data_IF_300254214827
#
_entry.id   IF_300254214827
#
_cell.length_a   1.000
_cell.length_b   1.000
_cell.length_c   1.000
_cell.angle_alpha   90.00
_cell.angle_beta   90.00
_cell.angle_gamma   90.00
#
_symmetry.space_group_name_H-M   'P 1'
#
loop_
_entity.id
_entity.type
_entity.pdbx_description
1 polymer ?
#
# COMPACT_ATOMS: atom_id res chain seq x y z
N UNK A 1 -27.28 -58.01 -26.54
CA UNK A 1 -27.80 -56.66 -27.19
C UNK A 1 -27.23 -56.17 -25.55
N UNK A 2 -26.18 -55.44 -26.00
CA UNK A 2 -24.93 -55.07 -25.01
C UNK A 2 -25.45 -53.74 -25.31
N UNK A 3 -25.98 -52.98 -24.19
CA UNK A 3 -25.99 -51.60 -24.60
C UNK A 3 -24.47 -50.76 -23.66
N UNK A 4 -23.80 -50.34 -24.47
CA UNK A 4 -22.59 -50.08 -24.49
C UNK A 4 -23.00 -47.90 -24.06
N UNK A 5 -22.44 -47.81 -22.68
CA UNK A 5 -23.20 -46.38 -22.39
C UNK A 5 -21.54 -45.87 -22.84
N UNK A 6 -21.68 -45.01 -23.75
CA UNK A 6 -20.75 -43.96 -24.12
C UNK A 6 -20.53 -43.00 -22.87
N UNK A 7 -19.45 -42.79 -22.07
CA UNK A 7 -19.18 -41.83 -21.11
C UNK A 7 -18.96 -40.79 -22.35
N UNK A 8 -19.62 -39.50 -21.85
CA UNK A 8 -18.94 -38.06 -22.88
C UNK A 8 -17.68 -38.12 -22.52
N UNK A 9 -16.60 -38.33 -23.06
CA UNK A 9 -15.23 -37.94 -22.40
C UNK A 9 -15.22 -36.69 -23.31
N UNK A 10 -16.32 -35.71 -22.52
CA UNK A 10 -15.87 -34.26 -23.00
C UNK A 10 -14.80 -33.38 -21.65
N UNK A 11 -13.43 -33.32 -22.72
CA UNK A 11 -12.80 -32.66 -21.38
C UNK A 11 -12.99 -31.45 -20.58
N UNK A 12 -13.65 -31.78 -19.56
CA UNK A 12 -13.62 -30.63 -18.66
C UNK A 12 -13.04 -29.01 -19.07
N UNK A 13 -13.51 -27.59 -19.80
CA UNK A 13 -13.13 -26.69 -19.86
C UNK A 13 -11.59 -25.79 -18.83
N UNK A 14 -10.86 -26.12 -19.05
CA UNK A 14 -9.81 -25.76 -17.98
C UNK A 14 -10.55 -24.46 -17.24
N UNK A 15 -10.70 -24.45 -15.80
CA UNK A 15 -10.99 -23.67 -15.13
C UNK A 15 -10.03 -22.44 -15.19
N UNK A 16 -10.63 -21.60 -16.30
CA UNK A 16 -9.68 -19.99 -16.44
C UNK A 16 -9.32 -19.75 -15.16
N UNK A 17 -8.14 -19.45 -14.25
CA UNK A 17 -7.63 -19.24 -13.11
C UNK A 17 -7.38 -17.78 -13.27
N UNK A 18 -7.67 -17.27 -12.49
CA UNK A 18 -6.99 -15.96 -12.91
C UNK A 18 -5.92 -15.18 -13.11
N UNK A 19 -5.82 -14.95 -13.72
CA UNK A 19 -3.98 -14.09 -13.37
C UNK A 19 -3.68 -13.55 -11.95
N UNK A 20 -2.93 -13.38 -11.69
CA UNK A 20 -2.07 -12.32 -10.68
C UNK A 20 -2.62 -11.22 -10.52
N UNK A 21 -3.14 -10.60 -9.63
CA UNK A 21 -3.70 -9.09 -10.31
C UNK A 21 -2.64 -8.04 -9.15
N UNK A 22 -1.44 -8.76 -8.80
CA UNK A 22 -0.36 -7.96 -7.96
C UNK A 22 0.90 -7.67 -8.70
N UNK A 23 1.45 -6.80 -8.82
CA UNK A 23 2.99 -6.57 -9.77
C UNK A 23 3.96 -7.97 -9.16
N UNK A 24 4.63 -7.60 -10.08
CA UNK A 24 5.93 -8.47 -9.64
C UNK A 24 6.70 -7.91 -8.33
N UNK A 25 7.49 -7.75 -7.76
CA UNK A 25 8.04 -7.58 -6.64
C UNK A 25 9.72 -7.08 -7.01
N UNK A 26 9.72 -6.06 -8.31
CA UNK A 26 10.73 -5.57 -8.29
C UNK A 26 11.45 -4.39 -7.52
N UNK A 27 12.61 -3.80 -8.09
CA UNK A 27 12.91 -2.61 -7.79
C UNK A 27 11.83 -1.61 -7.84
N UNK A 28 11.54 -1.36 -9.13
CA UNK A 28 10.54 -0.76 -9.44
C UNK A 28 8.91 -0.77 -8.50
N UNK A 29 8.94 -1.37 -8.49
CA UNK A 29 7.76 -1.91 -6.92
C UNK A 29 8.13 -1.37 -5.82
N UNK A 30 9.19 -1.28 -5.54
CA UNK A 30 9.67 -0.25 -4.18
C UNK A 30 9.93 1.29 -4.33
N UNK A 31 10.66 1.54 -5.31
CA UNK A 31 10.92 2.90 -5.38
C UNK A 31 9.07 3.35 -5.69
N UNK A 32 8.40 2.88 -6.50
CA UNK A 32 6.71 3.33 -6.70
C UNK A 32 6.14 3.29 -5.43
N UNK A 33 6.09 2.21 -4.64
CA UNK A 33 5.67 2.08 -3.42
C UNK A 33 5.95 3.48 -2.11
N UNK A 34 7.51 3.88 -2.04
CA UNK A 34 7.87 4.92 -1.31
C UNK A 34 7.35 5.91 -1.95
N UNK A 35 7.46 6.09 -3.27
CA UNK A 35 6.46 7.55 -3.75
C UNK A 35 5.26 7.65 -3.83
N UNK A 36 4.14 6.39 -3.50
CA UNK A 36 2.80 6.38 -3.55
C UNK A 36 2.49 7.13 -2.04
N UNK A 37 3.92 6.57 -1.00
CA UNK A 37 3.72 6.79 0.12
C UNK A 37 3.44 7.86 0.81
N UNK A 38 4.30 8.84 0.44
CA UNK A 38 5.07 10.29 0.23
C UNK A 38 4.01 10.94 -0.10
N UNK A 39 3.42 10.97 -1.36
CA UNK A 39 2.35 11.51 -2.02
C UNK A 39 1.06 11.33 -1.43
N UNK A 40 0.71 10.68 -0.83
CA UNK A 40 -0.44 10.22 0.00
C UNK A 40 -0.38 10.70 1.18
N UNK A 41 0.58 11.24 1.78
CA UNK A 41 1.02 12.12 2.67
C UNK A 41 0.30 13.19 2.92
N UNK A 42 1.17 13.75 1.47
CA UNK A 42 1.28 15.85 1.58
C UNK A 42 -0.27 16.02 0.27
N UNK A 43 -0.83 14.98 -0.22
CA UNK A 43 -1.94 14.76 -0.88
C UNK A 43 -3.28 14.86 0.52
N UNK A 44 -2.99 13.92 1.40
CA UNK A 44 -4.12 14.14 2.62
C UNK A 44 -4.13 15.66 2.96
N UNK A 45 -3.27 15.93 3.66
CA UNK A 45 -3.24 17.31 4.32
C UNK A 45 -3.59 18.72 3.82
N UNK A 46 -3.01 18.41 1.92
CA UNK A 46 -3.02 19.29 0.81
C UNK A 46 -5.00 19.62 0.87
N UNK A 47 -5.48 18.03 0.72
CA UNK A 47 -7.07 18.47 0.44
C UNK A 47 -8.05 18.46 1.65
N UNK A 48 -7.35 18.00 3.09
CA UNK A 48 -7.63 18.69 3.90
C UNK A 48 -7.81 20.14 4.49
N UNK A 49 -6.78 20.58 3.70
CA UNK A 49 -6.81 22.08 4.49
C UNK A 49 -7.24 23.13 3.08
N UNK A 50 -8.04 22.24 1.80
CA UNK A 50 -8.64 22.99 0.30
C UNK A 50 -9.82 23.10 1.21
N UNK A 51 -10.34 21.66 1.05
CA UNK A 51 -11.65 21.65 1.11
C UNK A 51 -12.10 21.67 2.93
N UNK A 52 -11.32 21.34 3.30
CA UNK A 52 -11.87 20.77 5.17
C UNK A 52 -11.51 19.32 4.76
N UNK A 53 -11.74 18.84 6.84
CA UNK A 53 -11.37 17.34 6.97
C UNK A 53 -12.73 16.51 6.72
N UNK A 54 -13.75 17.16 6.34
CA UNK A 54 -14.93 16.37 6.27
C UNK A 54 -15.09 16.51 4.49
N UNK A 55 -15.33 17.34 3.88
CA UNK A 55 -15.23 16.98 2.51
C UNK A 55 -13.94 16.19 1.95
N UNK A 56 -12.89 16.32 2.31
CA UNK A 56 -11.41 15.66 1.84
C UNK A 56 -11.66 14.52 2.28
N UNK A 57 -12.09 14.08 3.31
CA UNK A 57 -12.18 12.58 3.53
C UNK A 57 -13.63 11.74 2.65
N UNK A 58 -14.93 12.64 2.29
CA UNK A 58 -15.59 12.15 1.87
C UNK A 58 -15.41 11.68 0.04
N UNK A 59 -14.54 12.80 -0.01
CA UNK A 59 -13.93 12.51 -1.34
C UNK A 59 -13.00 11.38 -1.43
N UNK A 60 -12.17 11.49 -0.63
CA UNK A 60 -11.05 10.35 -0.54
C UNK A 60 -11.36 8.97 -0.14
N UNK A 61 -12.89 8.97 0.54
CA UNK A 61 -13.30 7.82 0.14
C UNK A 61 -14.30 7.21 -0.88
N UNK A 62 -14.85 7.89 -1.19
CA UNK A 62 -15.30 7.66 -2.55
C UNK A 62 -14.60 7.44 -3.81
N UNK A 63 -13.37 8.08 -4.18
CA UNK A 63 -12.45 7.66 -4.81
C UNK A 63 -11.27 6.50 -4.41
N UNK A 64 -11.48 6.54 -3.68
CA UNK A 64 -10.88 4.77 -2.68
C UNK A 64 -11.65 3.77 -3.37
N UNK A 65 -12.89 4.05 -3.27
CA UNK A 65 -14.15 2.90 -3.55
C UNK A 65 -14.18 2.75 -4.76
N UNK A 66 -14.28 3.89 -5.90
CA UNK A 66 -14.11 3.64 -7.00
C UNK A 66 -12.89 3.36 -7.79
N UNK A 67 -12.20 3.35 -7.05
CA UNK A 67 -10.50 2.63 -7.76
C UNK A 67 -10.59 1.88 -7.27
N UNK A 68 -10.82 1.06 -6.26
CA UNK A 68 -11.02 -0.66 -5.70
C UNK A 68 -11.86 -1.23 -6.83
N UNK A 69 -13.28 -0.36 -7.10
CA UNK A 69 -14.68 -1.48 -7.58
C UNK A 69 -13.70 -1.60 -9.37
N UNK A 70 -13.02 -0.59 -9.77
CA UNK A 70 -12.42 -0.74 -11.14
C UNK A 70 -11.26 -1.91 -10.83
N UNK A 71 -10.78 -2.26 -9.88
CA UNK A 71 -9.87 -2.79 -9.64
C UNK A 71 -10.25 -4.45 -9.30
N UNK A 72 -11.08 -4.32 -8.66
CA UNK A 72 -12.10 -5.27 -8.30
C UNK A 72 -12.83 -6.16 -9.50
N UNK A 73 -13.01 -5.19 -10.80
CA UNK A 73 -13.59 -5.65 -11.79
C UNK A 73 -12.89 -5.98 -12.92
N UNK A 74 -11.42 -5.70 -12.88
CA UNK A 74 -10.59 -6.52 -13.78
C UNK A 74 -10.07 -8.14 -13.12
N UNK A 75 -9.84 -8.59 -14.36
CA UNK A 75 -9.63 -10.03 -13.96
C UNK A 75 -7.67 -10.80 -13.97
N UNK A 76 -6.95 -9.06 -14.27
CA UNK A 76 -5.71 -9.46 -14.85
C UNK A 76 -5.24 -8.38 -13.81
N UNK A 77 -3.80 -8.43 -13.47
CA UNK A 77 -2.68 -7.05 -13.37
C UNK A 77 -2.87 -6.02 -14.75
N UNK A 78 -3.27 -4.47 -14.33
CA UNK A 78 -2.69 -3.46 -15.03
C UNK A 78 -2.56 -2.14 -14.19
N UNK A 79 -1.16 -2.15 -14.62
CA UNK A 79 -0.16 -1.22 -13.90
C UNK A 79 -0.98 0.16 -13.57
N UNK A 80 -1.69 0.85 -14.36
CA UNK A 80 -2.41 2.05 -14.38
C UNK A 80 -3.26 2.03 -13.00
N UNK A 81 -4.45 1.16 -13.35
CA UNK A 81 -5.26 0.33 -12.10
C UNK A 81 -5.30 0.24 -10.90
N UNK A 82 -3.70 -1.06 -10.37
CA UNK A 82 -3.25 -0.73 -9.49
C UNK A 82 -3.00 -0.32 -9.05
N UNK A 83 -1.71 0.67 -9.30
CA UNK A 83 -0.99 1.57 -8.99
C UNK A 83 -2.01 3.00 -8.52
N UNK A 84 -2.98 3.43 -8.91
CA UNK A 84 -4.51 4.34 -9.02
C UNK A 84 -4.64 3.84 -7.76
N UNK A 85 -4.92 2.71 -7.84
CA UNK A 85 -5.86 2.19 -6.16
C UNK A 85 -4.90 2.31 -5.33
N UNK A 86 -3.46 1.88 -5.16
CA UNK A 86 -2.64 2.12 -4.12
C UNK A 86 -2.79 3.55 -3.67
N UNK A 87 -2.13 4.59 -5.03
CA UNK A 87 -2.33 6.05 -4.25
C UNK A 87 -3.76 5.92 -3.87
N UNK A 88 -4.95 5.89 -4.09
CA UNK A 88 -6.18 6.19 -2.89
C UNK A 88 -6.39 6.03 -1.64
N UNK A 89 -5.61 4.31 -1.78
CA UNK A 89 -5.23 3.62 0.03
C UNK A 89 -4.43 4.20 0.21
N UNK A 90 -3.11 5.38 -0.13
CA UNK A 90 -2.56 6.07 0.54
C UNK A 90 -3.11 7.42 1.05
N UNK A 91 -4.37 7.98 0.44
CA UNK A 91 -4.46 8.95 0.65
C UNK A 91 -5.40 8.99 1.57
N UNK A 92 -6.42 7.91 1.18
CA UNK A 92 -7.60 7.68 2.63
C UNK A 92 -6.87 7.00 3.95
N UNK A 93 -5.94 5.78 3.90
CA UNK A 93 -5.47 5.80 4.73
C UNK A 93 -4.80 6.60 6.26
N UNK A 94 -4.11 7.48 5.07
CA UNK A 94 -3.36 8.60 6.26
C UNK A 94 -4.77 9.31 6.91
N UNK A 95 -5.70 9.83 5.78
CA UNK A 95 -7.37 10.34 6.21
C UNK A 95 -7.65 9.56 7.53
N UNK A 96 -7.87 9.05 7.17
CA UNK A 96 -8.55 7.21 8.43
C UNK A 96 -7.33 7.87 9.61
N UNK A 97 -6.43 7.56 9.81
CA UNK A 97 -5.05 8.26 10.66
C UNK A 97 -5.66 9.37 11.44
N UNK A 98 -5.72 10.52 10.37
CA UNK A 98 -5.79 11.86 10.91
C UNK A 98 -7.22 12.07 11.67
N UNK A 99 -8.38 11.39 11.16
CA UNK A 99 -9.81 11.29 11.98
C UNK A 99 -9.48 10.75 12.73
N UNK A 100 -8.88 9.96 13.41
CA UNK A 100 -8.91 9.68 15.17
C UNK A 100 -8.05 10.49 15.76
N UNK A 101 -6.45 10.86 15.32
CA UNK A 101 -5.76 11.92 15.81
C UNK A 101 -6.15 13.42 16.22
N UNK A 102 -6.63 13.72 14.69
CA UNK A 102 -6.90 15.83 14.62
C UNK A 102 -8.36 15.56 15.07
N UNK A 103 -9.23 14.67 14.29
CA UNK A 103 -11.06 14.38 14.24
C UNK A 103 -11.20 14.05 15.85
N UNK A 104 -10.62 13.47 16.71
CA UNK A 104 -11.33 12.82 17.87
C UNK A 104 -10.52 12.77 18.89
N UNK A 105 -9.42 13.70 18.70
CA UNK A 105 -8.36 13.81 19.76
C UNK A 105 -7.28 12.74 20.37
N UNK A 106 -7.12 11.44 19.62
CA UNK A 106 -6.35 10.72 20.10
C UNK A 106 -5.32 10.78 19.74
N UNK A 107 -4.48 10.35 20.98
CA UNK A 107 -3.19 10.73 20.77
C UNK A 107 -2.25 9.71 19.91
N UNK A 108 -1.15 9.49 19.18
CA UNK A 108 -0.31 8.61 18.68
C UNK A 108 0.04 7.32 19.38
N UNK A 109 0.64 7.62 21.11
CA UNK A 109 0.36 6.56 21.27
C UNK A 109 -0.55 5.51 21.89
N UNK A 110 -1.54 5.64 21.87
CA UNK A 110 -3.04 5.16 21.44
C UNK A 110 -3.35 4.48 19.67
N UNK A 111 -3.36 5.30 19.39
CA UNK A 111 -3.49 5.00 18.15
C UNK A 111 -2.82 4.33 17.27
N UNK A 112 -1.40 4.06 17.16
CA UNK A 112 -0.27 3.54 16.44
C UNK A 112 -0.65 1.75 17.07
N UNK A 113 -0.62 1.70 18.35
CA UNK A 113 -0.96 0.13 19.02
C UNK A 113 -2.31 0.32 18.23
N UNK A 114 -2.79 0.90 18.30
CA UNK A 114 -4.98 0.20 17.52
C UNK A 114 -4.47 -0.04 16.37
N UNK A 115 -3.67 0.68 16.09
CA UNK A 115 -3.54 -0.02 14.28
C UNK A 115 -2.57 -1.11 14.25
N UNK A 116 -1.77 -0.83 15.25
CA UNK A 116 -1.15 -2.33 15.02
C UNK A 116 -1.95 -3.54 15.22
N UNK A 117 -3.05 -3.60 16.32
CA UNK A 117 -3.87 -4.77 16.53
C UNK A 117 -4.64 -4.95 15.12
N UNK A 118 -5.39 -3.90 14.51
CA UNK A 118 -5.91 -4.19 13.28
C UNK A 118 -5.24 -4.65 11.97
N UNK A 119 -4.00 -4.13 11.86
CA UNK A 119 -3.32 -4.88 10.80
C UNK A 119 -2.84 -6.67 11.32
N UNK A 120 -2.65 -6.92 12.41
CA UNK A 120 -2.42 -7.74 12.92
C UNK A 120 -3.41 -9.12 13.46
N UNK A 121 -5.14 -8.52 13.37
CA UNK A 121 -5.85 -8.87 13.43
C UNK A 121 -6.32 -9.93 11.60
N UNK A 122 -5.80 -8.31 10.84
CA UNK A 122 -6.24 -8.36 8.94
C UNK A 122 -5.10 -10.02 8.59
N UNK A 123 -3.94 -9.92 9.16
CA UNK A 123 -2.96 -10.90 8.91
C UNK A 123 -3.34 -12.25 9.14
N UNK A 124 -4.33 -11.99 10.72
CA UNK A 124 -3.98 -13.82 11.02
C UNK A 124 -5.81 -14.09 10.48
N UNK A 125 -6.79 -13.02 10.14
CA UNK A 125 -8.18 -13.61 9.54
C UNK A 125 -7.39 -13.99 8.03
N UNK A 126 -6.56 -13.32 7.03
CA UNK A 126 -6.27 -13.89 6.05
C UNK A 126 -5.45 -15.26 6.09
N UNK A 127 -4.51 -15.68 7.15
CA UNK A 127 -3.99 -16.53 7.41
C UNK A 127 -4.91 -17.95 7.42
N UNK A 128 -5.72 -17.62 8.68
CA UNK A 128 -6.74 -18.68 9.08
C UNK A 128 -8.02 -19.03 7.85
N UNK A 129 -8.13 -17.91 6.72
CA UNK A 129 -8.85 -18.41 5.24
C UNK A 129 -8.19 -18.81 4.37
N UNK A 130 -7.01 -18.37 4.29
CA UNK A 130 -6.20 -18.93 3.22
C UNK A 130 -4.94 -19.54 3.43
N UNK A 131 -4.47 -19.64 4.61
CA UNK A 131 -3.13 -20.77 5.07
C UNK A 131 -1.92 -19.98 4.12
N UNK A 132 -2.14 -18.94 4.21
CA UNK A 132 -0.54 -18.29 2.99
C UNK A 132 -1.10 -16.48 2.95
N UNK A 133 -0.21 -15.67 3.34
CA UNK A 133 -0.32 -14.18 2.92
C UNK A 133 0.72 -13.94 1.89
N UNK A 134 0.67 -14.59 0.88
CA UNK A 134 1.70 -14.69 -0.21
C UNK A 134 0.91 -13.74 -1.42
N UNK A 135 1.19 -12.63 -1.64
CA UNK A 135 1.29 -11.75 -2.48
C UNK A 135 1.49 -12.10 -4.03
N UNK A 136 2.21 -13.40 -4.57
CA UNK A 136 2.11 -13.99 -5.87
C UNK A 136 1.37 -14.89 -6.31
N UNK A 137 0.00 -15.04 -5.20
CA UNK A 137 -1.00 -15.72 -5.28
C UNK A 137 -2.48 -15.27 -5.17
N UNK A 138 -2.72 -13.58 -5.70
CA UNK A 138 -3.95 -12.95 -5.51
C UNK A 138 -4.47 -13.39 -6.48
N UNK A 139 -5.02 -14.35 -6.95
CA UNK A 139 -5.65 -14.84 -7.78
C UNK A 139 -7.28 -15.05 -7.57
N UNK A 140 -8.10 -14.77 -6.68
CA UNK A 140 -9.72 -14.75 -6.17
C UNK A 140 -9.66 -13.99 -5.32
N UNK A 141 -10.93 -13.08 -5.70
CA UNK A 141 -11.47 -12.14 -5.01
C UNK A 141 -11.54 -11.71 -3.40
N UNK A 142 -11.61 -13.14 -2.52
CA UNK A 142 -11.31 -13.24 -1.39
C UNK A 142 -9.71 -13.15 -0.85
N UNK A 143 -9.19 -13.34 -1.69
CA UNK A 143 -7.30 -12.49 -1.54
C UNK A 143 -7.22 -11.34 -1.68
N UNK A 144 -7.85 -10.93 -2.64
CA UNK A 144 -7.96 -9.34 -2.94
C UNK A 144 -8.33 -8.73 -1.98
N UNK A 145 -9.57 -8.85 -1.40
CA UNK A 145 -10.02 -8.39 -0.25
C UNK A 145 -9.27 -8.45 0.71
N UNK A 146 -8.22 -9.55 1.17
CA UNK A 146 -7.52 -9.33 2.45
C UNK A 146 -6.76 -8.40 2.11
N UNK A 147 -5.97 -8.64 1.04
CA UNK A 147 -5.00 -8.30 0.60
C UNK A 147 -5.51 -6.55 0.24
N UNK A 148 -6.31 -6.17 0.21
CA UNK A 148 -6.68 -4.23 0.17
C UNK A 148 -6.73 -4.09 1.71
N UNK A 149 -7.02 -4.91 2.60
CA UNK A 149 -7.47 -4.62 4.06
C UNK A 149 -6.13 -4.40 4.85
N UNK A 150 -5.04 -5.38 4.10
CA UNK A 150 -3.87 -5.16 4.84
C UNK A 150 -3.24 -4.10 4.53
N UNK A 151 -3.41 -3.55 3.21
CA UNK A 151 -2.94 -2.49 2.55
C UNK A 151 -3.09 -1.25 3.28
N UNK A 152 -4.69 -1.01 3.65
CA UNK A 152 -5.00 -0.27 4.09
C UNK A 152 -4.38 0.06 5.11
N UNK A 153 -4.29 -1.21 6.44
CA UNK A 153 -4.01 -1.05 7.55
C UNK A 153 -2.59 -0.87 7.72
N UNK A 154 -1.89 -1.16 6.49
CA UNK A 154 -0.46 -0.63 6.54
C UNK A 154 -0.04 0.78 6.03
N UNK A 155 -1.17 1.51 5.81
CA UNK A 155 -1.04 3.08 5.65
C UNK A 155 -1.92 3.43 6.30
N UNK A 156 -2.92 3.49 7.18
CA UNK A 156 -3.17 4.03 8.80
C UNK A 156 -2.25 4.09 9.49
N UNK A 157 -1.48 2.77 9.99
CA UNK A 157 -0.36 2.33 10.91
C UNK A 157 0.41 3.13 10.59
N UNK A 158 0.84 3.04 9.26
CA UNK A 158 2.40 4.02 8.98
C UNK A 158 2.55 5.62 9.33
N UNK A 159 1.15 6.19 9.01
CA UNK A 159 1.09 7.63 9.41
C UNK A 159 0.69 7.86 10.84
N UNK A 160 0.32 6.67 11.65
CA UNK A 160 -0.29 7.23 13.31
C UNK A 160 1.74 7.05 13.54
N UNK A 161 2.19 6.25 13.12
CA UNK A 161 3.80 5.64 13.59
C UNK A 161 4.47 6.81 13.00
N UNK A 162 4.54 7.10 11.74
CA UNK A 162 5.49 8.39 11.36
C UNK A 162 5.69 9.60 12.07
N UNK A 163 4.44 9.86 12.43
CA UNK A 163 4.18 10.84 13.55
C UNK A 163 4.30 10.54 15.21
N UNK A 164 4.19 9.54 15.41
CA UNK A 164 4.50 9.07 16.79
C UNK A 164 6.00 9.07 17.03
N UNK A 165 7.17 8.72 15.59
CA UNK A 165 8.41 9.01 16.02
C UNK A 165 8.75 10.74 16.25
N UNK A 166 7.88 11.23 15.29
CA UNK A 166 8.76 12.43 15.26
C UNK A 166 8.00 13.55 16.22
N UNK A 167 6.85 12.93 16.71
CA UNK A 167 6.81 13.87 18.18
C UNK A 167 7.52 13.44 19.54
N UNK A 168 7.74 12.31 19.28
CA UNK A 168 8.88 11.55 21.01
C UNK A 168 9.98 12.23 20.81
N UNK A 169 10.47 12.54 19.50
CA UNK A 169 11.97 13.60 19.70
C UNK A 169 12.85 13.37 18.44
N UNK A 170 12.29 12.72 17.71
CA UNK A 170 13.05 12.24 16.42
C UNK A 170 12.85 13.33 15.19
N UNK A 171 12.20 14.24 15.58
CA UNK A 171 11.71 14.62 14.43
C UNK A 171 11.60 13.98 13.01
N UNK A 172 11.16 14.74 11.99
CA UNK A 172 11.07 14.53 10.88
C UNK A 172 12.30 13.84 9.85
N UNK A 173 12.87 14.35 10.09
CA UNK A 173 14.61 13.86 9.04
C UNK A 173 15.11 12.78 10.52
N UNK A 174 14.68 12.56 11.49
CA UNK A 174 15.44 11.84 11.96
C UNK A 174 14.41 10.28 12.09
N UNK A 175 13.05 10.36 11.99
CA UNK A 175 12.33 9.49 11.61
C UNK A 175 12.90 9.18 10.02
N UNK A 176 13.23 9.65 9.28
CA UNK A 176 13.23 8.87 7.80
C UNK A 176 14.66 8.55 7.96
N UNK A 177 15.55 8.96 8.56
CA UNK A 177 16.56 7.83 8.88
C UNK A 177 16.13 6.42 9.65
N UNK A 178 15.96 6.94 10.68
CA UNK A 178 15.20 5.23 11.23
C UNK A 178 14.92 4.71 10.60
N UNK A 179 13.72 4.89 10.07
CA UNK A 179 12.97 3.54 9.33
C UNK A 179 13.70 2.82 7.99
N UNK A 180 14.77 4.30 7.22
CA UNK A 180 15.32 3.95 6.25
C UNK A 180 16.56 2.76 6.45
N UNK A 181 17.03 2.88 7.71
CA UNK A 181 17.91 2.06 8.19
C UNK A 181 16.61 0.82 8.34
N UNK A 182 15.18 0.83 9.20
CA UNK A 182 14.65 -0.23 9.69
C UNK A 182 14.44 -1.14 8.52
N UNK A 183 14.35 -0.42 7.32
CA UNK A 183 13.64 -0.97 6.10
C UNK A 183 14.61 -2.36 5.56
N UNK A 184 16.26 -1.87 5.86
CA UNK A 184 17.10 -3.04 5.38
C UNK A 184 16.89 -3.99 6.18
N UNK A 185 16.77 -4.26 7.61
CA UNK A 185 16.43 -5.25 8.65
C UNK A 185 15.99 -6.54 8.07
N UNK A 186 14.79 -6.40 7.65
CA UNK A 186 13.81 -7.47 6.64
C UNK A 186 14.44 -7.98 5.53
N UNK A 187 15.34 -7.31 4.58
CA UNK A 187 16.08 -7.52 3.30
C UNK A 187 17.42 -8.45 3.76
N UNK A 188 18.48 -7.84 4.62
CA UNK A 188 19.59 -8.70 5.20
C UNK A 188 18.63 -9.80 5.91
N UNK A 189 18.10 -9.97 6.71
CA UNK A 189 17.56 -11.41 7.80
C UNK A 189 16.91 -12.07 6.88
N UNK A 190 16.43 -11.82 5.50
CA UNK A 190 16.18 -12.78 4.26
C UNK A 190 17.91 -13.04 3.28
N UNK A 191 18.60 -11.96 3.49
CA UNK A 191 19.69 -12.83 2.66
C UNK A 191 20.79 -13.60 3.54
N UNK A 192 20.68 -13.82 4.91
CA UNK A 192 21.51 -14.10 6.07
C UNK A 192 21.16 -14.96 6.95
N UNK A 193 19.83 -14.50 7.57
CA UNK A 193 19.33 -15.26 8.51
C UNK A 193 17.89 -16.02 8.23
N UNK A 194 17.78 -16.43 6.99
CA UNK A 194 17.01 -17.60 6.37
C UNK A 194 15.27 -17.13 6.50
N UNK A 195 15.14 -15.69 6.87
CA UNK A 195 13.67 -14.99 7.37
C UNK A 195 12.75 -15.39 6.07
N UNK A 196 12.03 -16.19 6.54
CA UNK A 196 10.59 -16.30 4.85
C UNK A 196 10.42 -14.87 4.41
N UNK A 197 10.60 -15.50 2.97
CA UNK A 197 10.17 -14.60 2.38
C UNK A 197 9.09 -13.28 2.21
N UNK A 198 7.70 -14.06 2.40
CA UNK A 198 6.80 -13.58 2.61
C UNK A 198 6.82 -12.89 3.94
N UNK A 199 7.37 -13.26 5.03
CA UNK A 199 7.77 -12.39 6.57
C UNK A 199 8.35 -11.03 6.11
N UNK A 200 9.56 -11.26 5.03
CA UNK A 200 10.69 -10.11 4.93
C UNK A 200 9.59 -9.11 4.07
N UNK A 201 8.56 -9.53 2.71
CA UNK A 201 8.33 -8.71 2.11
C UNK A 201 6.99 -7.67 3.23
N UNK A 202 6.42 -8.31 3.81
CA UNK A 202 5.17 -7.81 4.52
C UNK A 202 5.99 -6.70 5.63
N UNK A 203 7.05 -7.28 6.19
CA UNK A 203 7.72 -6.38 7.12
C UNK A 203 8.63 -5.04 6.33
N UNK A 204 8.93 -5.44 5.31
CA UNK A 204 9.24 -3.98 4.33
C UNK A 204 8.10 -3.30 4.19
N UNK A 205 7.41 -3.82 3.78
CA UNK A 205 6.02 -3.28 3.36
C UNK A 205 5.43 -2.11 4.59
N UNK A 206 5.35 -2.64 5.34
CA UNK A 206 4.95 -2.11 6.23
C UNK A 206 5.54 -0.54 7.02
N UNK A 207 7.01 -1.18 6.65
CA UNK A 207 8.18 -0.28 7.04
C UNK A 207 8.20 1.43 6.17
N UNK A 208 8.12 0.84 4.48
CA UNK A 208 7.86 1.52 3.53
C UNK A 208 7.23 2.88 4.21
N UNK A 209 6.10 2.52 4.61
CA UNK A 209 5.05 3.65 4.79
C UNK A 209 5.58 4.59 5.97
N UNK A 210 5.64 4.76 6.97
CA UNK A 210 6.04 5.65 7.61
C UNK A 210 7.68 6.38 7.01
N UNK A 211 8.47 5.15 6.67
CA UNK A 211 9.81 5.73 5.75
C UNK A 211 8.91 7.21 4.71
N UNK A 212 8.03 6.60 3.85
CA UNK A 212 7.39 8.09 3.24
C UNK A 212 6.80 8.86 3.47
N UNK A 213 6.08 8.48 4.75
CA UNK A 213 4.95 9.88 5.63
C UNK A 213 6.03 10.68 5.79
N UNK A 214 7.03 10.35 6.45
CA UNK A 214 7.97 10.98 7.11
C UNK A 214 9.02 11.97 6.11
N UNK A 215 9.31 11.41 5.11
CA UNK A 215 10.05 11.69 4.00
C UNK A 215 9.17 13.10 3.41
N UNK A 216 8.31 12.66 3.22
CA UNK A 216 7.03 13.55 2.52
C UNK A 216 7.02 14.89 4.04
N UNK A 217 6.61 14.39 5.03
CA UNK A 217 6.40 15.54 5.85
C UNK A 217 8.24 16.51 6.35
N UNK A 218 9.25 16.02 5.86
CA UNK A 218 10.09 16.82 5.99
C UNK A 218 10.38 17.63 5.19
N UNK A 219 10.11 16.89 3.89
CA UNK A 219 10.65 18.13 2.35
C UNK A 219 9.03 19.20 2.16
N UNK A 220 7.68 19.08 2.97
CA UNK A 220 6.92 20.02 3.21
C UNK A 220 6.81 20.72 3.58
N UNK A 221 6.91 20.48 5.03
CA UNK A 221 6.58 21.01 6.32
C UNK A 221 7.65 22.09 6.81
N UNK A 222 7.41 23.72 7.35
CA UNK A 222 8.49 24.44 7.29
C UNK A 222 9.12 24.40 8.12
N UNK A 223 10.28 25.13 8.55
CA UNK A 223 11.46 24.86 9.29
C UNK A 223 11.64 25.07 10.52
N UNK A 224 10.25 25.88 11.00
CA UNK A 224 10.02 25.92 12.76
C UNK A 224 9.53 24.66 12.86
N UNK A 225 9.00 23.44 12.24
CA UNK A 225 8.34 21.98 12.17
C UNK A 225 10.01 21.21 12.19
N UNK A 226 11.12 21.87 11.69
CA UNK A 226 11.79 21.21 11.32
C UNK A 226 12.24 20.54 9.98
N UNK A 227 11.00 21.17 8.78
CA UNK A 227 11.52 20.56 7.86
C UNK A 227 11.95 21.60 6.80
N UNK A 228 12.08 20.97 5.35
CA UNK A 228 12.78 22.12 4.28
C UNK A 228 11.63 22.81 3.78
N UNK A 229 10.18 23.23 4.10
CA UNK A 229 9.68 24.22 3.85
C UNK A 229 9.04 24.46 2.67
N UNK A 230 9.32 23.47 1.62
CA UNK A 230 8.71 23.33 -0.05
C UNK A 230 7.17 23.44 -0.23
N UNK A 231 5.99 23.03 0.87
CA UNK A 231 5.56 23.07 1.09
C UNK A 231 4.41 21.94 0.39
N UNK A 232 3.62 22.15 0.58
CA UNK A 232 2.25 20.29 0.31
C UNK A 232 1.96 20.33 -0.95
N UNK A 233 1.41 21.66 -2.29
CA UNK A 233 1.45 21.47 -3.11
C UNK A 233 2.47 21.24 -4.02
N UNK A 234 3.56 21.86 -3.84
CA UNK A 234 4.99 21.74 -4.65
C UNK A 234 5.01 20.09 -4.80
N UNK A 235 5.20 19.93 -3.66
CA UNK A 235 5.52 18.07 -2.72
C UNK A 235 5.00 17.18 -3.38
N UNK A 236 3.47 17.42 -3.31
CA UNK A 236 2.42 16.47 -3.78
C UNK A 236 2.63 16.12 -5.27
N UNK A 237 2.98 17.46 -6.23
CA UNK A 237 3.05 17.76 -7.48
C UNK A 237 4.47 16.80 -7.88
N UNK A 238 5.79 16.93 -7.53
CA UNK A 238 6.55 15.79 -7.73
C UNK A 238 6.63 14.69 -7.44
N UNK A 239 6.04 14.45 -6.44
CA UNK A 239 5.80 12.61 -6.27
C UNK A 239 4.79 12.25 -7.34
N UNK A 240 3.67 13.12 -7.64
CA UNK A 240 2.51 12.75 -8.62
C UNK A 240 3.57 12.46 -10.21
N UNK A 241 4.27 13.34 -10.58
CA UNK A 241 4.69 13.22 -11.50
C UNK A 241 5.77 12.26 -11.41
N UNK A 242 6.57 11.85 -10.25
CA UNK A 242 7.65 10.89 -10.36
C UNK A 242 6.82 9.21 -10.61
N UNK A 243 5.85 9.34 -9.84
CA UNK A 243 4.46 8.29 -9.68
C UNK A 243 4.30 8.14 -11.27
N UNK A 244 3.52 8.99 -12.04
CA UNK A 244 3.03 8.82 -13.27
C UNK A 244 4.48 8.39 -14.16
N UNK A 245 5.14 8.90 -14.13
CA UNK A 245 6.68 8.36 -15.19
C UNK A 245 7.22 7.18 -15.41
N UNK A 246 7.42 7.04 -13.23
CA UNK A 246 7.24 5.56 -13.37
C UNK A 246 6.51 4.40 -13.87
N UNK A 247 5.19 4.47 -13.53
CA UNK A 247 3.92 3.84 -14.01
C UNK A 247 3.59 3.51 -15.64
N UNK A 248 4.12 4.82 -16.19
CA UNK A 248 3.96 4.82 -17.12
C UNK A 248 4.90 4.05 -17.78
N UNK A 249 6.24 4.07 -17.54
CA UNK A 249 7.43 3.25 -17.83
C UNK A 249 6.96 2.02 -18.14
N UNK A 250 6.61 1.39 -16.32
CA UNK A 250 5.87 -0.19 -16.29
C UNK A 250 4.71 -0.59 -17.63
N UNK A 251 4.01 0.50 -17.85
CA UNK A 251 2.52 0.25 -18.47
C UNK A 251 3.25 -0.43 -19.94
N UNK A 252 4.79 0.36 -19.98
CA UNK A 252 4.61 0.13 -21.73
C UNK A 252 5.93 -0.81 -21.96
N UNK A 253 7.01 -1.25 -20.57
CA UNK A 253 8.02 -1.82 -21.03
C UNK A 253 7.61 -3.46 -20.34
N UNK A 254 6.60 -3.65 -19.35
CA UNK A 254 5.83 -4.72 -18.75
C UNK A 254 6.31 -5.86 -18.15
N UNK A 255 7.45 -4.70 -16.99
CA UNK A 255 8.92 -5.26 -16.56
C UNK A 255 8.29 -5.86 -14.73
N UNK A 256 6.93 -5.14 -14.80
CA UNK A 256 6.24 -5.67 -13.48
C UNK A 256 4.99 -6.74 -13.95
N UNK A 257 4.90 -7.32 -14.52
CA UNK A 257 3.78 -7.91 -15.46
C UNK A 257 4.18 -9.34 -14.63
N UNK A 258 2.99 -10.30 -14.01
CA UNK A 258 3.69 -11.40 -13.50
C UNK A 258 3.91 -12.26 -14.28
N UNK A 259 4.79 -13.39 -14.01
CA UNK A 259 5.38 -14.40 -14.71
C UNK A 259 3.91 -15.29 -14.78
N UNK A 260 3.82 -15.59 -16.02
CA UNK A 260 2.74 -16.33 -16.55
C UNK A 260 1.91 -15.88 -17.44
N UNK A 261 2.05 -14.58 -17.68
CA UNK A 261 1.18 -13.56 -18.68
C UNK A 261 2.10 -13.56 -20.17
N UNK A 262 2.97 -13.42 -19.79
CA UNK A 262 4.27 -12.79 -20.83
C UNK A 262 4.37 -13.97 -22.05
N UNK A 263 2.97 -14.68 -22.11
CA UNK A 263 2.98 -15.51 -23.85
C UNK A 263 1.64 -14.72 -24.43
#
# INVERSE_FOLDING_TARGET
MTTEHLLDDRPLAPIRQMANKVPEVTVYFWIIKVLTTGMGETASDLLARVLGPVPAVALGGLALVASLAVQFALRRYVAWVYWTAVVMVSVFGTMAADVLHVGLGISYTVSTPFFVTVLAAVFALWYAAERTLSVHGIRTRRRETFYWAAVLATFALGTAAGDLTATVGFGYLGSVVLFAAAICVPAIAHRFAALNAVTAFWTAYVITRPLGASLADWMALGHTRGGLGLGLGPVTLAWTVAIVCFVGYLATSRRDTPSGEAN
#
